data_IF_677342752295
#
_entry.id   IF_677342752295
#
_cell.length_a   1.000
_cell.length_b   1.000
_cell.length_c   1.000
_cell.angle_alpha   90.00
_cell.angle_beta   90.00
_cell.angle_gamma   90.00
#
_symmetry.space_group_name_H-M   'P 1'
#
loop_
_entity.id
_entity.type
_entity.pdbx_description
1 polymer ?
#
# COMPACT_ATOMS: atom_id res chain seq x y z
N UNK A 1 -29.69 26.85 14.24
CA UNK A 1 -28.30 28.36 13.90
C UNK A 1 -27.92 28.27 11.99
N UNK A 2 -28.69 29.34 12.30
CA UNK A 2 -28.35 29.91 10.80
C UNK A 2 -28.00 31.08 10.67
N UNK A 3 -26.51 31.02 9.80
CA UNK A 3 -25.33 31.95 9.87
C UNK A 3 -24.11 32.06 10.22
N UNK A 4 -24.15 30.60 10.69
CA UNK A 4 -22.32 30.41 10.52
C UNK A 4 -21.71 29.76 9.65
N UNK A 5 -20.96 30.40 9.01
CA UNK A 5 -20.18 29.80 7.48
C UNK A 5 -19.43 28.26 8.33
N UNK A 6 -19.27 27.23 7.86
CA UNK A 6 -18.37 26.20 8.18
C UNK A 6 -17.13 26.27 7.34
N UNK A 7 -16.44 26.14 7.88
CA UNK A 7 -14.57 27.33 7.34
C UNK A 7 -13.96 25.72 7.07
N UNK A 8 -14.39 24.77 8.32
CA UNK A 8 -13.19 23.47 7.52
C UNK A 8 -14.31 22.15 8.37
N UNK A 9 -13.59 20.67 8.33
CA UNK A 9 -13.90 19.94 8.58
C UNK A 9 -13.06 18.90 9.32
N UNK A 10 -13.07 17.96 9.86
CA UNK A 10 -12.16 16.46 10.24
C UNK A 10 -13.07 15.25 10.42
N UNK A 11 -13.10 14.22 9.55
CA UNK A 11 -13.86 13.07 9.62
C UNK A 11 -12.64 12.10 10.11
N UNK A 12 -13.10 11.30 11.43
CA UNK A 12 -11.71 10.57 12.28
C UNK A 12 -12.90 9.30 12.68
N UNK A 13 -11.94 8.38 12.99
CA UNK A 13 -12.73 7.15 13.87
C UNK A 13 -11.65 5.89 13.31
N UNK A 14 -12.33 4.76 13.50
CA UNK A 14 -11.52 3.47 14.12
C UNK A 14 -10.65 3.45 12.52
N UNK A 15 -9.63 2.96 12.24
CA UNK A 15 -9.24 2.46 11.32
C UNK A 15 -9.81 0.77 10.75
N UNK A 16 -10.59 0.65 9.23
CA UNK A 16 -11.36 -0.05 9.25
C UNK A 16 -11.33 -1.14 8.61
N UNK A 17 -9.55 -1.27 8.09
CA UNK A 17 -8.73 -2.00 7.04
C UNK A 17 -7.79 -2.86 8.25
N UNK A 18 -8.09 -3.08 9.55
CA UNK A 18 -7.12 -3.47 10.86
C UNK A 18 -8.08 -5.15 10.58
N UNK A 19 -8.38 -5.75 9.37
CA UNK A 19 -9.38 -6.71 9.82
C UNK A 19 -8.85 -8.12 10.92
N UNK A 20 -7.52 -7.72 11.43
CA UNK A 20 -6.69 -8.92 12.29
C UNK A 20 -5.80 -7.89 13.14
N UNK A 21 -5.89 -6.82 13.41
CA UNK A 21 -5.14 -6.42 14.82
C UNK A 21 -6.69 -6.24 15.80
N UNK A 22 -6.38 -6.24 16.83
CA UNK A 22 -6.59 -6.28 18.01
C UNK A 22 -6.54 -4.36 18.01
N UNK A 23 -6.61 -3.85 17.41
CA UNK A 23 -5.40 -2.51 17.13
C UNK A 23 -6.59 -1.05 17.52
N UNK A 24 -6.37 -0.72 18.76
CA UNK A 24 -6.36 0.46 19.27
C UNK A 24 -5.51 1.54 18.22
N UNK A 25 -5.88 1.64 16.46
CA UNK A 25 -5.59 2.38 15.89
C UNK A 25 -6.99 3.33 15.26
N UNK A 26 -6.51 4.60 15.27
CA UNK A 26 -7.85 5.42 14.70
C UNK A 26 -7.09 5.93 13.35
N UNK A 27 -7.96 6.75 13.09
CA UNK A 27 -7.87 6.65 11.28
C UNK A 27 -8.40 8.36 10.77
N UNK A 28 -7.51 9.40 10.47
CA UNK A 28 -8.19 10.44 9.95
C UNK A 28 -8.34 10.25 8.41
N UNK A 29 -10.08 10.18 8.46
CA UNK A 29 -10.47 9.65 6.83
C UNK A 29 -10.29 11.17 5.94
N UNK A 30 -10.69 12.39 6.38
CA UNK A 30 -10.53 13.43 5.87
C UNK A 30 -10.60 15.04 7.17
N UNK A 31 -9.54 15.59 6.53
CA UNK A 31 -9.33 16.73 6.99
C UNK A 31 -9.74 18.21 6.08
N UNK A 32 -10.06 18.77 5.54
CA UNK A 32 -10.47 19.85 4.94
C UNK A 32 -10.52 21.72 5.52
N UNK A 33 -10.13 22.48 5.15
CA UNK A 33 -10.05 23.67 5.25
C UNK A 33 -10.34 24.56 4.31
N UNK A 34 -11.53 25.09 4.30
CA UNK A 34 -11.93 26.06 3.19
C UNK A 34 -10.46 27.28 2.81
N UNK A 35 -10.22 27.36 1.17
CA UNK A 35 -8.98 28.18 1.06
C UNK A 35 -8.47 29.67 1.73
N UNK A 36 -9.87 30.02 2.05
CA UNK A 36 -9.61 31.44 2.38
C UNK A 36 -9.71 31.53 4.37
N UNK A 37 -9.91 30.50 4.53
CA UNK A 37 -9.45 30.66 6.29
C UNK A 37 -7.67 29.60 6.25
N UNK A 38 -7.21 29.32 5.21
CA UNK A 38 -6.05 28.16 5.06
C UNK A 38 -4.80 29.23 5.61
N UNK A 39 -3.63 28.51 6.58
CA UNK A 39 -2.62 29.28 7.46
C UNK A 39 -3.01 29.89 8.26
N UNK A 40 -4.43 29.91 9.16
CA UNK A 40 -4.78 30.73 10.27
C UNK A 40 -4.83 29.65 11.22
N UNK A 41 -4.12 28.89 11.06
CA UNK A 41 -4.35 27.34 12.66
C UNK A 41 -5.53 26.74 12.28
N UNK A 42 -6.23 26.83 11.46
CA UNK A 42 -8.01 26.21 11.43
C UNK A 42 -7.21 24.50 11.12
N UNK A 43 -6.88 24.35 10.58
CA UNK A 43 -6.18 23.03 10.32
C UNK A 43 -5.47 22.26 11.33
N UNK A 44 -4.59 22.78 12.20
CA UNK A 44 -3.70 22.58 13.20
C UNK A 44 -5.02 22.25 14.45
N UNK A 45 -5.95 23.44 14.43
CA UNK A 45 -7.02 23.21 15.19
C UNK A 45 -7.74 22.12 15.69
N UNK A 46 -8.27 21.98 14.12
CA UNK A 46 -9.25 20.19 13.85
C UNK A 46 -8.43 19.02 14.29
N UNK A 47 -7.09 18.98 13.61
CA UNK A 47 -6.10 18.33 13.64
C UNK A 47 -6.13 17.40 15.58
N UNK A 48 -5.39 18.72 16.20
CA UNK A 48 -5.62 18.69 17.59
C UNK A 48 -6.94 18.35 18.30
N UNK A 49 -7.74 18.72 18.24
CA UNK A 49 -9.51 18.53 18.47
C UNK A 49 -9.67 17.00 18.16
N UNK A 50 -9.59 16.31 16.75
CA UNK A 50 -9.54 14.53 16.51
C UNK A 50 -8.42 14.16 16.98
N UNK A 51 -7.39 14.55 17.23
CA UNK A 51 -6.38 13.48 17.89
C UNK A 51 -6.87 13.61 19.84
N UNK A 52 -7.20 14.32 20.10
CA UNK A 52 -7.59 14.55 21.76
C UNK A 52 -8.60 13.50 21.28
N UNK A 53 -9.89 13.10 20.86
CA UNK A 53 -10.93 12.63 21.14
C UNK A 53 -10.24 10.89 20.32
N UNK A 54 -9.59 10.96 19.23
CA UNK A 54 -9.17 9.48 19.31
C UNK A 54 -8.44 8.85 20.71
N UNK A 55 -7.30 9.89 21.40
CA UNK A 55 -6.66 9.48 22.74
C UNK A 55 -7.55 8.62 23.82
N UNK A 56 -8.72 9.75 24.22
CA UNK A 56 -10.16 9.53 24.86
C UNK A 56 -10.88 8.20 24.37
N UNK A 57 -10.68 7.99 22.94
CA UNK A 57 -11.43 6.76 22.71
C UNK A 57 -10.68 5.57 23.32
N UNK A 58 -9.25 5.87 23.74
CA UNK A 58 -8.43 4.63 24.04
C UNK A 58 -7.22 4.17 22.29
N UNK A 59 -7.17 4.53 21.53
CA UNK A 59 -6.56 4.99 20.52
C UNK A 59 -5.33 5.05 21.25
N UNK A 60 -4.01 4.16 20.41
CA UNK A 60 -3.02 3.74 21.11
C UNK A 60 -1.88 4.43 20.13
N UNK A 61 -2.28 4.41 18.43
CA UNK A 61 -1.95 5.01 16.93
C UNK A 61 -3.48 5.84 16.53
N UNK A 62 -2.46 6.55 15.62
CA UNK A 62 -3.60 7.28 14.18
C UNK A 62 -2.89 7.25 13.17
N UNK A 63 -3.67 7.01 11.99
CA UNK A 63 -3.46 7.06 10.64
C UNK A 63 -3.54 8.06 9.79
N UNK A 64 -3.31 8.19 8.58
CA UNK A 64 -3.84 9.24 7.64
C UNK A 64 -2.89 9.25 6.64
N UNK A 65 -4.02 9.08 5.26
CA UNK A 65 -2.95 9.35 3.93
C UNK A 65 -2.96 10.58 3.50
N UNK A 66 -2.37 11.19 2.63
CA UNK A 66 -2.15 12.31 2.00
C UNK A 66 -1.49 12.54 1.03
N UNK A 67 -1.50 13.30 0.13
CA UNK A 67 -0.15 13.67 -0.83
C UNK A 67 1.09 13.59 -0.30
N UNK A 68 2.43 13.25 -0.75
CA UNK A 68 3.47 13.83 0.02
C UNK A 68 3.69 15.30 -0.52
N UNK A 69 4.56 16.07 0.45
CA UNK A 69 4.45 17.23 0.62
C UNK A 69 3.63 18.19 -0.18
N UNK A 70 2.46 17.73 0.04
CA UNK A 70 1.28 18.28 -0.04
C UNK A 70 0.59 19.27 1.43
N UNK A 71 -0.15 20.02 1.32
CA UNK A 71 -0.37 20.95 2.79
C UNK A 71 -0.69 19.94 3.90
N UNK A 72 -1.55 18.59 3.52
CA UNK A 72 -1.88 17.80 5.00
C UNK A 72 -0.45 16.79 5.21
N UNK A 73 0.41 16.71 4.14
CA UNK A 73 2.03 16.06 4.52
C UNK A 73 2.45 16.76 5.39
N UNK A 74 2.36 18.29 5.15
CA UNK A 74 3.28 19.39 6.13
C UNK A 74 2.45 19.34 7.41
N UNK A 75 1.53 19.67 7.73
CA UNK A 75 0.70 19.16 8.71
C UNK A 75 0.93 18.17 9.36
N UNK A 76 0.57 16.96 9.17
CA UNK A 76 0.68 16.18 9.54
C UNK A 76 2.52 15.87 10.13
N UNK A 77 3.02 16.16 9.27
CA UNK A 77 4.72 15.86 10.05
C UNK A 77 4.86 16.83 10.99
N UNK A 78 3.97 18.23 11.05
CA UNK A 78 4.77 19.64 11.71
C UNK A 78 3.66 18.80 13.25
N UNK A 79 3.01 17.97 13.77
CA UNK A 79 2.68 17.53 14.21
C UNK A 79 3.19 15.93 15.12
N UNK A 80 3.85 15.66 14.20
CA UNK A 80 5.17 14.63 15.01
C UNK A 80 4.65 13.48 14.63
N UNK A 81 3.58 13.35 12.89
CA UNK A 81 3.80 12.22 12.06
C UNK A 81 4.62 11.05 11.33
N UNK A 82 5.17 10.37 11.38
CA UNK A 82 6.14 9.47 10.90
C UNK A 82 5.45 8.60 9.84
N UNK A 83 6.35 8.76 8.21
CA UNK A 83 5.83 8.04 7.39
C UNK A 83 6.02 6.50 7.45
N UNK A 84 5.18 5.84 7.02
CA UNK A 84 4.96 4.35 7.06
C UNK A 84 4.69 3.27 5.89
N UNK A 85 4.23 3.60 4.66
CA UNK A 85 3.67 3.22 4.06
C UNK A 85 3.33 4.45 2.52
N UNK A 86 3.87 4.07 1.40
CA UNK A 86 3.91 4.66 0.16
C UNK A 86 2.74 3.57 -0.91
N UNK A 87 2.30 4.31 -1.56
CA UNK A 87 1.06 3.50 -2.45
C UNK A 87 2.06 4.45 -3.65
N UNK A 88 1.75 3.86 -4.87
CA UNK A 88 1.86 3.84 -6.03
C UNK A 88 1.28 3.67 -7.09
N UNK A 89 0.82 4.70 -8.31
CA UNK A 89 0.62 4.14 -9.45
C UNK A 89 1.55 3.50 -10.13
N UNK A 90 0.97 2.70 -10.74
CA UNK A 90 1.48 1.37 -12.09
C UNK A 90 1.17 1.99 -13.45
N UNK A 91 2.07 2.99 -13.83
CA UNK A 91 2.00 3.09 -15.63
C UNK A 91 2.10 1.80 -16.67
N UNK A 92 2.27 1.94 -17.75
CA UNK A 92 2.65 1.42 -18.60
C UNK A 92 3.75 0.79 -18.66
N UNK A 93 4.43 -0.50 -17.99
CA UNK A 93 5.60 -0.64 -17.88
C UNK A 93 6.43 -1.03 -19.56
N UNK A 94 7.68 -1.45 -19.83
CA UNK A 94 8.25 -1.42 -20.83
C UNK A 94 8.23 -2.83 -20.92
N UNK A 95 8.21 -4.08 -22.08
CA UNK A 95 8.00 -4.99 -22.42
C UNK A 95 9.93 -5.61 -21.85
N UNK A 96 10.19 -6.43 -21.30
CA UNK A 96 11.36 -7.01 -20.68
C UNK A 96 11.65 -8.04 -21.72
N UNK A 97 12.66 -8.09 -22.64
CA UNK A 97 12.98 -9.24 -23.41
C UNK A 97 14.54 -10.50 -22.90
N UNK A 98 13.98 -10.41 -21.69
CA UNK A 98 14.83 -11.72 -21.43
C UNK A 98 14.27 -13.36 -21.69
N UNK A 99 14.83 -14.13 -22.94
CA UNK A 99 14.71 -15.10 -23.03
C UNK A 99 14.65 -16.44 -21.64
N UNK A 100 15.27 -15.94 -20.45
CA UNK A 100 15.99 -16.95 -20.16
C UNK A 100 15.17 -17.14 -18.66
N UNK A 101 13.93 -16.41 -18.71
CA UNK A 101 12.86 -15.70 -17.50
C UNK A 101 12.01 -16.42 -18.47
N UNK A 102 10.93 -16.87 -17.53
CA UNK A 102 9.33 -17.42 -18.19
C UNK A 102 8.58 -17.00 -17.40
N UNK A 103 7.44 -16.27 -17.65
CA UNK A 103 6.30 -16.33 -16.73
C UNK A 103 5.32 -16.60 -17.24
N UNK A 104 4.72 -17.40 -16.06
CA UNK A 104 3.32 -17.84 -16.49
C UNK A 104 2.63 -17.76 -14.91
N UNK A 105 1.06 -18.42 -15.19
CA UNK A 105 -0.30 -18.11 -14.29
C UNK A 105 0.36 -19.24 -13.25
N UNK A 106 0.43 -19.01 -11.96
CA UNK A 106 0.77 -19.74 -11.24
C UNK A 106 -0.52 -20.65 -10.29
N UNK A 107 -0.25 -21.65 -9.60
CA UNK A 107 -1.25 -21.75 -8.47
C UNK A 107 -1.51 -21.91 -7.31
N UNK A 108 -1.91 -22.04 -6.19
CA UNK A 108 -1.81 -21.61 -5.22
C UNK A 108 -0.77 -22.73 -4.31
N UNK A 109 -0.17 -23.63 -4.81
CA UNK A 109 0.62 -24.89 -4.53
C UNK A 109 2.00 -24.33 -4.39
N UNK A 110 2.32 -23.43 -5.19
CA UNK A 110 3.94 -22.78 -5.68
C UNK A 110 3.91 -21.49 -4.59
N UNK A 111 2.31 -21.16 -3.95
CA UNK A 111 2.90 -20.03 -3.09
C UNK A 111 3.84 -20.85 -1.58
N UNK A 112 3.61 -22.11 -1.26
CA UNK A 112 4.34 -22.92 -0.06
C UNK A 112 6.17 -22.57 -0.54
N UNK A 113 6.78 -22.76 -1.68
CA UNK A 113 8.14 -22.17 -1.74
C UNK A 113 8.63 -21.02 -1.21
N UNK A 114 7.80 -19.94 -1.52
CA UNK A 114 8.01 -18.84 -1.72
C UNK A 114 7.44 -18.46 0.01
N UNK A 115 6.42 -18.56 0.44
CA UNK A 115 6.14 -18.47 1.49
C UNK A 115 7.25 -18.94 2.63
N UNK A 116 7.37 -20.63 2.40
CA UNK A 116 8.74 -20.74 3.41
C UNK A 116 10.16 -20.06 3.02
N UNK A 117 10.40 -19.25 1.92
CA UNK A 117 11.45 -18.30 1.62
C UNK A 117 11.39 -17.20 3.12
N UNK A 118 10.58 -16.29 2.22
CA UNK A 118 9.38 -15.27 2.98
C UNK A 118 9.48 -15.58 4.52
N UNK A 119 8.65 -15.93 5.31
CA UNK A 119 8.57 -16.64 6.74
C UNK A 119 9.90 -16.95 7.13
N UNK A 120 11.09 -17.57 6.58
CA UNK A 120 12.25 -18.10 7.04
C UNK A 120 13.57 -16.98 7.03
N UNK A 121 12.99 -15.46 6.20
CA UNK A 121 13.73 -13.87 6.35
C UNK A 121 13.15 -12.88 7.63
N UNK A 122 13.30 -12.88 8.56
CA UNK A 122 12.84 -12.26 9.63
C UNK A 122 13.19 -10.44 8.99
N UNK A 123 14.04 -10.21 8.31
CA UNK A 123 14.35 -9.25 7.91
C UNK A 123 13.43 -8.66 6.77
N UNK A 124 13.08 -9.59 5.62
CA UNK A 124 12.21 -9.15 4.56
C UNK A 124 10.66 -9.16 5.07
N UNK A 125 10.04 -9.58 6.51
CA UNK A 125 9.08 -9.53 6.75
C UNK A 125 8.52 -7.95 7.80
N UNK A 126 10.14 -7.81 8.43
CA UNK A 126 9.82 -6.53 9.26
C UNK A 126 10.03 -5.44 8.14
N UNK A 127 11.27 -5.19 7.36
CA UNK A 127 11.90 -4.06 6.38
C UNK A 127 11.41 -3.91 5.64
N UNK A 128 10.55 -4.94 4.67
CA UNK A 128 10.11 -4.47 3.35
C UNK A 128 7.96 -4.74 3.54
N UNK A 129 7.77 -5.68 4.28
CA UNK A 129 6.13 -5.96 4.30
C UNK A 129 5.70 -5.57 5.85
N UNK A 130 6.48 -5.23 6.59
CA UNK A 130 5.68 -4.84 8.18
C UNK A 130 4.45 -6.06 8.19
N UNK A 131 4.97 -6.88 8.33
CA UNK A 131 4.31 -8.18 8.91
C UNK A 131 4.87 -9.47 9.48
N UNK A 132 3.85 -10.00 10.16
CA UNK A 132 4.14 -11.44 10.87
C UNK A 132 4.22 -12.14 9.71
N UNK A 133 4.80 -13.48 10.02
CA UNK A 133 4.64 -14.52 8.86
C UNK A 133 3.10 -14.95 8.88
N UNK A 134 2.03 -15.19 10.07
CA UNK A 134 1.14 -15.08 10.06
C UNK A 134 0.01 -14.39 9.43
N UNK A 135 0.51 -13.01 9.40
CA UNK A 135 -0.69 -11.92 8.78
C UNK A 135 -0.28 -11.95 7.28
N UNK A 136 0.96 -12.59 7.27
CA UNK A 136 1.15 -12.96 5.64
C UNK A 136 0.29 -13.74 5.07
N UNK A 137 0.83 -14.89 5.69
CA UNK A 137 -0.62 -16.30 5.65
C UNK A 137 -1.59 -15.73 5.01
N UNK A 138 -2.56 -15.45 5.95
CA UNK A 138 -3.53 -14.37 6.14
C UNK A 138 -4.25 -13.42 4.36
N UNK A 139 -3.08 -12.77 4.83
CA UNK A 139 -3.15 -11.29 4.12
C UNK A 139 -3.18 -12.40 2.31
N UNK A 140 -2.50 -13.01 2.55
CA UNK A 140 -2.32 -14.01 0.79
C UNK A 140 -3.82 -14.84 0.74
N UNK A 141 -3.91 -15.86 1.71
CA UNK A 141 -5.26 -16.57 1.44
C UNK A 141 -6.62 -15.90 1.13
N UNK A 142 -6.75 -14.62 1.84
CA UNK A 142 -7.95 -14.12 1.90
C UNK A 142 -7.62 -13.38 0.36
N UNK A 143 -6.39 -12.55 -0.32
CA UNK A 143 -6.64 -12.37 -1.59
C UNK A 143 -6.32 -13.20 -2.38
N UNK A 144 -6.53 -14.27 -2.36
CA UNK A 144 -6.93 -15.80 -3.30
C UNK A 144 -7.90 -16.05 -3.30
N UNK A 145 -8.77 -16.18 -2.24
CA UNK A 145 -10.42 -16.35 -1.81
C UNK A 145 -11.09 -15.78 -2.78
N UNK A 146 -10.57 -14.05 -2.67
CA UNK A 146 -11.43 -13.14 -2.90
C UNK A 146 -10.95 -13.04 -4.88
N UNK A 147 -10.25 -13.87 -5.35
CA UNK A 147 -10.14 -13.85 -6.86
C UNK A 147 -8.97 -13.71 -7.17
N UNK A 148 -7.76 -13.10 -6.16
CA UNK A 148 -6.35 -12.65 -6.50
C UNK A 148 -5.63 -13.60 -7.42
N UNK A 149 -4.42 -13.51 -8.38
CA UNK A 149 -3.90 -14.40 -9.09
C UNK A 149 -2.31 -14.28 -9.01
N UNK A 150 -2.16 -15.13 -9.42
CA UNK A 150 -0.58 -15.99 -8.98
C UNK A 150 0.25 -15.59 -10.26
N UNK A 151 1.49 -14.88 -10.51
CA UNK A 151 2.33 -15.31 -11.27
C UNK A 151 3.43 -15.82 -11.02
N UNK A 152 4.15 -16.71 -11.29
CA UNK A 152 5.83 -17.05 -11.69
C UNK A 152 6.47 -16.78 -12.22
N UNK A 153 8.02 -16.06 -11.74
CA UNK A 153 8.80 -16.30 -12.73
C UNK A 153 9.74 -17.61 -12.49
N UNK A 154 10.20 -18.28 -13.83
CA UNK A 154 10.81 -19.22 -13.70
C UNK A 154 12.43 -18.78 -14.24
N UNK A 155 13.05 -19.83 -14.31
CA UNK A 155 14.32 -20.03 -14.52
C UNK A 155 14.68 -21.61 -14.64
N UNK A 156 15.10 -21.79 -15.92
CA UNK A 156 15.38 -23.28 -15.62
C UNK A 156 15.23 -24.27 -15.13
N UNK A 157 13.53 -24.21 -14.93
CA UNK A 157 12.82 -24.78 -14.35
C UNK A 157 12.19 -24.35 -12.93
N UNK A 158 13.28 -23.55 -12.52
CA UNK A 158 13.08 -23.11 -11.15
C UNK A 158 12.13 -21.93 -10.64
N UNK A 159 11.20 -21.89 -10.24
CA UNK A 159 10.76 -20.51 -9.29
C UNK A 159 11.57 -19.93 -8.63
N UNK A 160 11.57 -18.10 -8.88
CA UNK A 160 12.97 -17.26 -8.88
C UNK A 160 12.25 -16.04 -8.37
N UNK A 161 10.69 -16.23 -8.18
CA UNK A 161 9.75 -15.12 -8.16
C UNK A 161 8.49 -14.99 -8.56
N UNK A 162 7.69 -14.59 -7.80
CA UNK A 162 6.25 -14.29 -7.86
C UNK A 162 6.01 -13.01 -7.66
N UNK A 163 4.41 -12.66 -8.20
CA UNK A 163 4.00 -11.27 -7.96
C UNK A 163 2.26 -12.08 -8.36
N UNK A 164 2.09 -11.60 -6.61
CA UNK A 164 0.33 -11.37 -6.42
C UNK A 164 -0.19 -10.36 -6.73
N UNK A 165 -1.72 -10.21 -7.31
CA UNK A 165 -2.33 -9.44 -7.84
C UNK A 165 -3.58 -9.60 -7.89
N UNK A 166 -4.45 -8.83 -7.62
CA UNK A 166 -5.80 -8.61 -7.68
C UNK A 166 -6.86 -7.06 -8.68
N UNK A 167 -7.86 -7.76 -8.94
CA UNK A 167 -8.94 -6.84 -9.90
C UNK A 167 -9.91 -6.32 -9.53
N UNK A 168 -10.64 -5.22 -9.15
CA UNK A 168 -11.83 -5.07 -7.87
C UNK A 168 -12.17 -3.56 -8.42
N UNK A 169 -13.73 -3.47 -8.39
CA UNK A 169 -14.25 -2.40 -8.97
C UNK A 169 -14.03 -1.57 -8.14
N UNK A 170 -13.85 0.01 -8.59
CA UNK A 170 -13.94 1.28 -7.56
C UNK A 170 -15.36 1.44 -7.56
N UNK A 171 -15.95 1.23 -6.72
CA UNK A 171 -17.35 1.68 -5.91
C UNK A 171 -18.11 3.27 -6.09
N UNK A 172 -17.24 4.00 -6.47
CA UNK A 172 -17.27 5.99 -6.83
C UNK A 172 -17.57 5.64 -8.24
N UNK A 173 -16.70 4.79 -8.92
CA UNK A 173 -16.11 5.38 -10.57
C UNK A 173 -16.95 4.22 -11.19
N UNK A 174 -17.16 3.52 -10.70
CA UNK A 174 -17.21 1.64 -11.40
C UNK A 174 -15.92 1.50 -12.22
N UNK A 175 -14.92 1.83 -11.97
CA UNK A 175 -13.90 1.15 -12.83
C UNK A 175 -13.01 0.46 -12.10
N UNK A 176 -12.68 -0.59 -13.59
CA UNK A 176 -12.02 -1.54 -12.65
C UNK A 176 -10.40 -1.35 -12.55
N UNK A 177 -10.00 -1.42 -10.82
CA UNK A 177 -8.37 -1.40 -10.44
C UNK A 177 -7.80 -2.51 -10.27
N UNK A 178 -6.70 -2.42 -10.58
CA UNK A 178 -5.48 -3.45 -10.30
C UNK A 178 -4.99 -3.07 -8.73
N UNK A 179 -4.25 -3.73 -8.15
CA UNK A 179 -3.77 -3.89 -7.27
C UNK A 179 -2.66 -5.08 -7.37
N UNK A 180 -1.21 -4.90 -6.89
CA UNK A 180 -0.10 -5.56 -6.80
C UNK A 180 -0.24 -5.99 -5.29
N UNK A 181 -0.30 -7.39 -5.07
CA UNK A 181 -0.65 -7.36 -3.50
C UNK A 181 0.73 -8.01 -2.76
N UNK A 182 1.25 -8.91 -3.67
CA UNK A 182 2.58 -9.39 -3.32
C UNK A 182 3.64 -9.47 -4.46
N UNK A 183 5.29 -8.80 -4.52
CA UNK A 183 6.24 -9.30 -5.54
C UNK A 183 7.19 -9.19 -4.47
N UNK A 184 7.79 -10.87 -4.92
CA UNK A 184 8.75 -11.28 -4.10
C UNK A 184 9.91 -11.89 -5.25
N UNK A 185 10.96 -11.68 -4.88
CA UNK A 185 12.35 -11.98 -6.09
C UNK A 185 13.09 -12.85 -5.01
N UNK A 186 13.77 -14.12 -5.21
CA UNK A 186 14.10 -14.69 -4.56
C UNK A 186 15.37 -14.31 -4.70
N UNK A 187 16.53 -14.25 -3.18
CA UNK A 187 18.29 -13.16 -2.85
C UNK A 187 18.58 -13.38 -4.41
N UNK A 188 18.90 -14.68 -4.41
CA UNK A 188 20.20 -14.79 -5.57
C UNK A 188 19.51 -14.32 -6.94
N UNK A 189 18.52 -14.17 -7.03
CA UNK A 189 17.83 -13.52 -8.69
C UNK A 189 17.40 -12.10 -8.89
N UNK A 190 17.78 -11.58 -7.81
CA UNK A 190 17.22 -9.49 -7.52
C UNK A 190 18.16 -9.13 -8.46
N UNK A 191 17.70 -7.88 -8.94
CA UNK A 191 19.21 -7.14 -9.92
C UNK A 191 19.21 -7.81 -11.32
N UNK A 192 18.25 -9.21 -11.74
CA UNK A 192 18.49 -9.77 -12.82
C UNK A 192 17.47 -9.79 -13.66
N UNK A 193 16.16 -8.25 -13.36
CA UNK A 193 14.93 -7.84 -14.01
C UNK A 193 13.64 -8.81 -13.58
N UNK A 194 13.68 -9.87 -12.80
CA UNK A 194 12.68 -10.65 -12.45
C UNK A 194 11.37 -10.22 -11.81
N UNK A 195 11.42 -8.93 -11.35
CA UNK A 195 10.95 -8.06 -10.70
C UNK A 195 9.97 -7.59 -11.90
N UNK A 196 10.79 -6.58 -12.79
CA UNK A 196 10.22 -5.77 -14.01
C UNK A 196 9.65 -6.87 -15.02
N UNK A 197 10.21 -7.97 -14.90
CA UNK A 197 9.56 -9.14 -15.82
C UNK A 197 8.10 -9.45 -15.63
N UNK A 198 8.00 -9.75 -14.14
CA UNK A 198 6.72 -10.31 -13.37
C UNK A 198 5.37 -8.84 -13.71
N UNK A 199 6.38 -7.94 -13.59
CA UNK A 199 5.24 -6.35 -13.19
C UNK A 199 5.17 -6.42 -15.02
N UNK A 200 5.47 -6.62 -15.55
CA UNK A 200 5.17 -6.39 -17.16
C UNK A 200 3.99 -7.01 -17.63
N UNK A 201 4.26 -8.48 -17.37
CA UNK A 201 2.83 -8.87 -17.04
C UNK A 201 2.07 -9.51 -16.58
N UNK A 202 2.04 -8.68 -15.56
CA UNK A 202 0.59 -8.31 -14.86
C UNK A 202 0.21 -7.13 -15.40
N UNK A 203 0.74 -6.13 -15.76
CA UNK A 203 0.06 -5.10 -16.46
C UNK A 203 -0.40 -5.53 -17.66
N UNK A 204 -0.02 -6.14 -18.55
CA UNK A 204 -0.74 -6.63 -19.92
C UNK A 204 -1.55 -7.01 -19.42
N UNK A 205 -1.73 -8.19 -18.48
CA UNK A 205 -2.90 -9.07 -18.28
C UNK A 205 -3.87 -8.23 -17.86
N UNK A 206 -4.10 -7.02 -16.74
CA UNK A 206 -4.64 -5.85 -16.12
C UNK A 206 -5.21 -5.37 -17.53
N UNK A 207 -4.19 -4.74 -18.53
CA UNK A 207 -4.90 -3.93 -19.37
C UNK A 207 -5.62 -4.68 -20.62
N UNK A 208 -5.50 -6.07 -20.73
CA UNK A 208 -6.36 -7.11 -21.10
C UNK A 208 -7.67 -7.01 -21.06
N UNK A 209 -8.17 -6.86 -19.37
CA UNK A 209 -9.00 -7.27 -18.97
C UNK A 209 -9.99 -5.88 -18.97
N UNK A 210 -9.07 -4.66 -18.86
CA UNK A 210 -10.39 -3.35 -19.06
C UNK A 210 -9.76 -2.73 -17.67
N UNK A 211 -8.56 -3.04 -17.04
CA UNK A 211 -8.17 -2.38 -15.80
C UNK A 211 -7.64 -0.89 -16.11
N UNK A 212 -8.34 0.06 -15.34
CA UNK A 212 -7.97 1.21 -16.03
C UNK A 212 -6.58 1.71 -15.34
N UNK A 213 -6.69 1.86 -13.86
CA UNK A 213 -5.69 1.98 -12.69
C UNK A 213 -5.01 0.80 -12.37
N UNK A 214 -3.73 0.64 -12.10
CA UNK A 214 -3.11 0.02 -10.97
C UNK A 214 -2.40 0.58 -9.86
N UNK A 215 -2.67 -0.21 -8.73
CA UNK A 215 -1.82 0.46 -7.23
C UNK A 215 -0.61 -0.37 -6.73
N UNK A 216 0.18 -0.38 -6.21
CA UNK A 216 0.84 -1.12 -5.10
C UNK A 216 2.02 -0.30 -4.27
N UNK A 217 1.34 -0.96 -2.69
CA UNK A 217 1.65 -0.11 -1.53
C UNK A 217 3.10 -1.15 -1.08
N UNK A 218 3.77 0.13 -0.72
CA UNK A 218 5.12 -0.53 0.22
C UNK A 218 5.56 -0.18 1.14
N UNK A 219 5.99 -0.57 2.50
CA UNK A 219 6.54 0.46 3.30
C UNK A 219 7.72 1.34 3.00
N UNK A 220 7.57 1.88 3.86
CA UNK A 220 8.26 3.77 3.72
C UNK A 220 9.72 3.34 3.78
N UNK A 221 10.65 3.41 3.04
CA UNK A 221 12.28 3.51 3.44
C UNK A 221 12.79 1.97 2.60
N UNK A 222 12.21 1.04 2.16
CA UNK A 222 11.92 -0.11 1.53
C UNK A 222 12.69 -0.52 0.06
N UNK A 223 13.52 -1.64 0.16
CA UNK A 223 13.90 -1.78 -1.36
C UNK A 223 12.75 -2.19 -2.46
N UNK A 224 11.24 -2.44 -1.68
CA UNK A 224 9.90 -1.90 -2.88
C UNK A 224 10.07 -0.64 -3.62
N UNK A 225 10.11 0.29 -2.01
CA UNK A 225 10.23 1.83 -2.42
C UNK A 225 11.05 2.09 -3.56
N UNK A 226 12.23 1.89 -3.66
CA UNK A 226 13.56 2.15 -4.53
C UNK A 226 13.21 1.04 -5.90
N UNK A 227 12.70 0.00 -5.61
CA UNK A 227 12.27 -0.51 -7.08
C UNK A 227 11.19 -0.36 -7.67
N UNK A 228 10.28 0.22 -6.66
CA UNK A 228 8.97 1.29 -7.58
C UNK A 228 9.19 2.04 -8.36
N UNK A 229 10.26 2.94 -7.57
CA UNK A 229 10.80 4.03 -8.21
C UNK A 229 11.61 3.63 -9.60
N UNK A 230 12.57 2.88 -9.41
CA UNK A 230 13.31 2.06 -10.44
C UNK A 230 12.65 1.92 -11.74
N UNK A 231 11.24 0.84 -11.49
CA UNK A 231 10.60 0.65 -13.11
C UNK A 231 9.95 1.84 -13.41
N UNK A 232 9.53 2.64 -12.79
CA UNK A 232 8.64 3.80 -13.17
C UNK A 232 7.24 4.37 -12.53
N UNK A 233 7.35 3.65 -11.66
CA UNK A 233 5.77 4.04 -11.28
C UNK A 233 5.83 5.41 -9.94
N UNK A 234 4.79 5.82 -9.99
CA UNK A 234 4.65 7.19 -9.95
C UNK A 234 4.05 7.08 -8.27
N UNK A 235 4.36 7.82 -7.19
CA UNK A 235 4.18 8.21 -6.28
C UNK A 235 2.63 8.26 -6.09
N UNK A 236 1.62 8.02 -5.78
CA UNK A 236 0.21 8.54 -5.52
C UNK A 236 -0.22 8.81 -4.04
N UNK A 237 0.16 8.13 -3.07
CA UNK A 237 -0.26 8.06 -1.64
C UNK A 237 0.58 8.02 -0.81
N UNK A 238 0.76 8.59 0.48
CA UNK A 238 1.72 8.34 1.52
C UNK A 238 0.85 8.12 2.84
N UNK A 239 0.92 7.02 3.71
CA UNK A 239 0.14 6.66 5.21
C UNK A 239 1.43 7.36 6.04
N UNK A 240 0.57 8.38 7.00
CA UNK A 240 1.50 8.60 7.92
C UNK A 240 0.62 7.77 9.11
N UNK A 241 1.74 7.79 9.98
CA UNK A 241 1.16 7.50 11.84
C UNK A 241 1.60 8.05 12.48
N UNK A 242 1.09 8.45 13.77
CA UNK A 242 1.49 8.98 15.30
C UNK A 242 1.28 7.82 16.20
N UNK A 243 2.10 7.86 17.40
CA UNK A 243 1.51 7.35 18.90
C UNK A 243 0.84 8.48 19.34
N UNK A 244 -0.24 7.99 20.22
CA UNK A 244 -0.82 8.62 21.16
C UNK A 244 -0.34 8.25 22.76
N UNK A 245 0.36 7.12 22.58
CA UNK A 245 1.22 7.10 23.84
C UNK A 245 1.88 8.45 24.24
N UNK A 246 2.20 8.59 25.57
CA UNK A 246 2.88 9.32 26.42
C UNK A 246 3.43 8.44 27.52
#
# INVERSE_FOLDING_TARGET
RSGEEIVGHVHSGPQIDERLAFGRSGHIYDLFVSDRYRRSGAGKLLLSASLEELKRSSYLTVTANTYRLGAGWRLLKSDGFEEKKICFSVGRTHHVADRRLEVMRGIREDLRSVFFEISSSPEVLRSQLSMTPSELFFTLNETLDSGGRILICRRDEKAVGILIYSVFEDLMTYNLLGYIELVFVMPHFRGKGVAKKLLSFATNDLSGEGVDETFFECVFDSDYQNWSKAVGMSEFSILLEKSLQQ
#
